data_IF_490734972090
#
_entry.id   IF_490734972090
#
_cell.length_a   1.000
_cell.length_b   1.000
_cell.length_c   1.000
_cell.angle_alpha   90.00
_cell.angle_beta   90.00
_cell.angle_gamma   90.00
#
_symmetry.space_group_name_H-M   'P 1'
#
loop_
_entity.id
_entity.type
_entity.pdbx_description
1 polymer ?
#
# COMPACT_ATOMS: atom_id res chain seq x y z
N UNK A 1 14.59 -14.52 1.71
CA UNK A 1 15.41 -15.91 1.81
C UNK A 1 15.42 -16.54 0.43
N UNK A 2 16.71 -16.79 -0.32
CA UNK A 2 17.14 -16.94 -1.64
C UNK A 2 16.50 -18.00 -2.30
N UNK A 3 15.53 -17.79 -3.10
CA UNK A 3 14.62 -19.10 -3.87
C UNK A 3 15.69 -20.60 -4.64
N UNK A 4 17.06 -19.67 -4.81
CA UNK A 4 18.15 -20.64 -5.21
C UNK A 4 18.61 -21.81 -4.21
N UNK A 5 18.66 -21.18 -2.77
CA UNK A 5 19.05 -22.45 -1.83
C UNK A 5 17.93 -23.11 -1.76
N UNK A 6 17.00 -22.75 -1.20
CA UNK A 6 15.64 -23.95 -1.61
C UNK A 6 15.58 -25.06 -2.88
N UNK A 7 16.02 -24.11 -4.09
CA UNK A 7 15.89 -25.53 -4.65
C UNK A 7 16.76 -26.20 -5.11
N UNK A 8 17.97 -25.85 -4.39
CA UNK A 8 19.21 -27.00 -4.29
C UNK A 8 19.13 -27.96 -3.12
N UNK A 9 18.36 -27.41 -2.29
CA UNK A 9 18.45 -27.91 -0.85
C UNK A 9 17.52 -28.93 -0.98
N UNK A 10 16.41 -29.11 -2.13
CA UNK A 10 15.08 -29.64 -2.49
C UNK A 10 15.45 -30.77 -3.55
N UNK A 11 16.47 -30.59 -4.18
CA UNK A 11 16.93 -31.36 -5.12
C UNK A 11 17.74 -33.03 -4.45
N UNK A 12 18.67 -31.83 -3.24
CA UNK A 12 19.41 -32.85 -2.63
C UNK A 12 19.21 -33.75 -1.94
N UNK A 13 17.75 -33.00 -1.32
CA UNK A 13 16.88 -33.92 -0.40
C UNK A 13 16.21 -35.31 -1.47
N UNK A 14 16.02 -34.95 -2.34
CA UNK A 14 15.41 -35.74 -3.43
C UNK A 14 16.25 -37.17 -4.20
N UNK A 15 17.42 -36.47 -4.17
CA UNK A 15 18.22 -37.29 -4.33
C UNK A 15 18.89 -38.55 -3.29
N UNK A 16 18.91 -37.95 -1.94
CA UNK A 16 19.25 -38.45 -0.83
C UNK A 16 18.14 -39.78 -0.56
N UNK A 17 16.86 -39.80 -0.73
CA UNK A 17 15.57 -40.21 -0.92
C UNK A 17 16.08 -41.61 -1.39
N UNK A 18 17.26 -42.11 -2.34
CA UNK A 18 17.31 -43.12 -3.38
C UNK A 18 16.34 -44.36 -3.34
N UNK A 19 15.80 -44.70 -4.10
CA UNK A 19 15.06 -45.85 -4.70
C UNK A 19 13.73 -46.31 -4.10
N UNK A 20 13.01 -45.56 -3.05
CA UNK A 20 11.96 -45.55 -2.85
C UNK A 20 11.12 -45.02 -3.80
N UNK A 21 10.90 -45.49 -5.23
CA UNK A 21 10.26 -44.89 -6.33
C UNK A 21 8.99 -44.49 -5.61
N UNK A 22 8.87 -42.46 -6.36
CA UNK A 22 7.62 -41.66 -5.73
C UNK A 22 6.35 -42.70 -6.74
N UNK A 23 5.24 -42.67 -6.00
CA UNK A 23 3.57 -43.71 -6.39
C UNK A 23 3.85 -43.26 -8.27
N UNK A 24 3.47 -43.54 -9.00
CA UNK A 24 3.53 -43.09 -10.64
C UNK A 24 2.42 -41.90 -10.47
N UNK A 25 1.77 -41.46 -10.02
CA UNK A 25 0.95 -40.39 -9.77
C UNK A 25 1.29 -39.02 -8.77
N UNK A 26 2.43 -39.40 -8.42
CA UNK A 26 2.89 -38.15 -7.24
C UNK A 26 3.06 -37.39 -7.81
N UNK A 27 3.89 -36.95 -9.04
CA UNK A 27 4.40 -35.27 -10.01
C UNK A 27 2.31 -35.03 -10.36
N UNK A 28 1.79 -36.12 -10.55
CA UNK A 28 0.44 -35.31 -10.86
C UNK A 28 -0.46 -34.84 -10.00
N UNK A 29 -0.32 -35.24 -8.85
CA UNK A 29 -1.16 -35.04 -7.66
C UNK A 29 -0.37 -33.79 -6.88
N UNK A 30 1.24 -33.45 -7.05
CA UNK A 30 1.70 -32.25 -6.57
C UNK A 30 1.71 -31.80 -7.54
N UNK A 31 1.69 -31.59 -8.83
CA UNK A 31 0.89 -30.12 -9.57
C UNK A 31 -0.04 -29.97 -9.58
N UNK A 32 -1.24 -31.03 -8.84
CA UNK A 32 -2.64 -30.73 -9.08
C UNK A 32 -2.82 -29.67 -7.48
N UNK A 33 -2.03 -30.09 -6.20
CA UNK A 33 -1.93 -29.53 -5.29
C UNK A 33 -1.21 -27.87 -5.60
N UNK A 34 -0.51 -27.84 -6.26
CA UNK A 34 0.24 -26.67 -6.08
C UNK A 34 -0.74 -25.72 -7.37
N UNK A 35 -1.46 -26.28 -8.33
CA UNK A 35 -1.77 -25.45 -9.16
C UNK A 35 -2.92 -25.19 -8.57
N UNK A 36 -3.80 -25.92 -7.58
CA UNK A 36 -4.73 -25.78 -6.57
C UNK A 36 -4.70 -24.36 -5.63
N UNK A 37 -3.47 -24.32 -5.16
CA UNK A 37 -2.85 -23.51 -4.33
C UNK A 37 -2.43 -22.25 -5.18
N UNK A 38 -2.06 -22.27 -6.32
CA UNK A 38 -1.60 -20.94 -7.05
C UNK A 38 -2.36 -20.17 -7.46
N UNK A 39 -3.89 -20.69 -7.55
CA UNK A 39 -5.41 -19.92 -7.51
C UNK A 39 -5.54 -19.35 -6.39
N UNK A 40 -5.02 -18.95 -5.07
CA UNK A 40 -4.78 -17.86 -4.54
C UNK A 40 -4.48 -16.28 -5.20
N UNK A 41 -5.21 -16.43 -6.11
CA UNK A 41 -5.77 -15.02 -6.95
C UNK A 41 -5.22 -14.23 -5.89
N UNK A 42 -3.94 -13.04 -6.25
CA UNK A 42 -3.91 -12.30 -5.40
C UNK A 42 -5.55 -11.15 -6.03
N UNK A 43 -6.29 -11.28 -4.34
CA UNK A 43 -7.29 -10.57 -4.72
C UNK A 43 -6.88 -8.81 -4.64
N UNK A 44 -6.86 -8.18 -5.60
CA UNK A 44 -6.69 -6.73 -5.91
C UNK A 44 -7.89 -5.61 -4.93
N UNK A 45 -7.29 -5.62 -3.68
CA UNK A 45 -7.70 -4.83 -3.55
C UNK A 45 -7.45 -3.56 -3.37
N UNK A 46 -8.68 -2.83 -3.99
CA UNK A 46 -8.62 -1.41 -3.82
C UNK A 46 -8.16 -0.62 -3.11
N UNK A 47 -6.88 0.53 -3.72
CA UNK A 47 -6.07 1.33 -2.44
C UNK A 47 -7.35 2.16 -1.73
N UNK A 48 -8.19 2.46 -2.77
CA UNK A 48 -9.79 3.16 -2.00
C UNK A 48 -11.00 2.45 -2.51
N UNK A 49 -11.68 2.37 -1.52
CA UNK A 49 -12.92 1.33 -1.67
C UNK A 49 -13.30 2.35 -2.85
N UNK A 50 -15.03 1.79 -3.59
CA UNK A 50 -15.89 2.32 -4.43
C UNK A 50 -16.92 3.15 -3.52
N UNK A 51 -17.21 3.13 -2.46
CA UNK A 51 -17.73 3.96 -1.48
C UNK A 51 -16.81 5.28 -1.25
N UNK A 52 -15.60 4.95 -1.00
CA UNK A 52 -14.77 6.10 -0.94
C UNK A 52 -14.74 7.06 -2.34
N UNK A 53 -14.76 6.30 -3.39
CA UNK A 53 -15.04 7.29 -4.50
C UNK A 53 -16.17 7.82 -4.43
N UNK A 54 -16.74 7.13 -4.59
CA UNK A 54 -18.42 8.27 -4.36
C UNK A 54 -18.47 9.38 -3.82
N UNK A 55 -17.88 8.83 -2.76
CA UNK A 55 -17.70 10.12 -1.23
C UNK A 55 -17.07 11.46 -1.79
N UNK A 56 -15.99 11.14 -2.36
CA UNK A 56 -15.34 12.15 -3.02
C UNK A 56 -15.92 12.70 -4.77
N UNK A 57 -16.44 12.28 -5.16
CA UNK A 57 -17.27 12.75 -6.21
C UNK A 57 -18.39 13.53 -5.69
N UNK A 58 -19.26 13.14 -4.49
CA UNK A 58 -19.95 14.52 -4.19
C UNK A 58 -19.66 15.29 -3.51
N UNK A 59 -18.17 15.34 -2.96
CA UNK A 59 -17.79 16.02 -2.63
C UNK A 59 -17.32 17.26 -3.32
N UNK A 60 -16.43 16.70 -4.67
CA UNK A 60 -15.97 17.73 -6.25
C UNK A 60 -17.64 18.01 -6.47
N UNK A 61 -18.67 17.63 -6.82
CA UNK A 61 -20.03 17.94 -7.45
C UNK A 61 -20.23 19.32 -6.77
N UNK A 62 -20.37 19.02 -5.21
CA UNK A 62 -21.17 20.17 -4.18
C UNK A 62 -20.19 21.03 -4.21
N UNK A 63 -18.77 20.72 -4.51
CA UNK A 63 -17.97 21.79 -4.67
C UNK A 63 -18.31 22.78 -5.84
N UNK A 64 -17.96 22.47 -7.09
CA UNK A 64 -18.55 22.82 -8.15
C UNK A 64 -19.64 23.52 -8.39
N UNK A 65 -20.91 23.01 -7.76
CA UNK A 65 -22.42 23.71 -7.61
C UNK A 65 -22.22 24.73 -6.63
N UNK A 66 -21.95 24.97 -5.70
CA UNK A 66 -21.37 25.86 -4.83
C UNK A 66 -20.51 26.87 -5.45
N UNK A 67 -19.48 26.68 -5.87
CA UNK A 67 -18.84 27.76 -7.24
C UNK A 67 -19.41 28.69 -8.07
N UNK A 68 -20.64 27.88 -8.73
CA UNK A 68 -21.33 28.18 -9.78
C UNK A 68 -22.33 29.28 -9.17
N UNK A 69 -23.10 29.16 -8.27
CA UNK A 69 -23.95 29.63 -7.52
C UNK A 69 -23.90 30.96 -6.70
N UNK A 70 -22.62 30.91 -5.82
CA UNK A 70 -22.17 31.63 -4.87
C UNK A 70 -20.62 31.80 -5.83
N UNK A 71 -20.35 33.02 -6.65
CA UNK A 71 -18.87 33.12 -7.33
C UNK A 71 -18.59 34.09 -6.63
N UNK A 72 -17.46 33.55 -6.40
CA UNK A 72 -16.43 34.94 -4.82
C UNK A 72 -16.27 36.16 -5.48
N UNK A 73 -17.33 36.97 -5.69
CA UNK A 73 -17.38 38.36 -6.01
C UNK A 73 -16.90 39.13 -4.52
N UNK A 74 -17.09 39.43 -3.65
CA UNK A 74 -16.25 39.51 -2.59
C UNK A 74 -15.62 38.94 -1.93
N UNK A 75 -14.57 39.32 -1.82
CA UNK A 75 -13.08 39.46 -1.02
C UNK A 75 -13.66 39.30 0.73
N UNK A 76 -14.20 39.97 0.88
CA UNK A 76 -14.28 39.84 2.68
C UNK A 76 -14.65 38.75 3.31
N UNK A 77 -15.54 37.82 2.51
CA UNK A 77 -16.08 36.63 3.41
C UNK A 77 -15.06 35.84 3.31
N UNK A 78 -14.18 35.32 1.65
CA UNK A 78 -12.78 34.74 2.13
C UNK A 78 -12.11 35.06 3.05
N UNK A 79 -11.26 36.27 2.77
CA UNK A 79 -10.31 36.80 4.11
C UNK A 79 -10.62 36.37 5.45
N UNK A 80 -11.84 36.15 5.73
CA UNK A 80 -12.54 36.27 7.46
C UNK A 80 -12.44 34.61 7.85
N UNK A 81 -12.89 33.90 6.67
CA UNK A 81 -12.66 32.42 6.54
C UNK A 81 -11.26 32.16 7.05
N UNK A 82 -10.67 32.64 6.31
CA UNK A 82 -9.46 31.73 6.04
C UNK A 82 -8.37 32.45 7.40
N UNK A 83 -8.81 33.73 7.81
CA UNK A 83 -8.01 34.13 8.81
C UNK A 83 -7.96 32.98 10.55
N UNK A 84 -9.53 32.80 10.60
CA UNK A 84 -10.00 31.54 11.48
C UNK A 84 -9.34 30.31 11.31
N UNK A 85 -9.10 29.92 9.97
CA UNK A 85 -8.51 28.47 9.46
C UNK A 85 -6.76 28.98 9.95
N UNK A 86 -5.84 29.87 9.54
CA UNK A 86 -4.99 30.17 9.87
C UNK A 86 -4.67 29.91 11.16
N UNK A 87 -5.46 30.54 12.04
CA UNK A 87 -5.33 30.76 13.98
C UNK A 87 -5.34 29.58 14.44
N UNK A 88 -6.57 28.32 13.45
CA UNK A 88 -7.24 27.07 13.97
C UNK A 88 -5.50 26.07 13.76
N UNK A 89 -5.00 26.15 12.27
CA UNK A 89 -4.23 25.36 11.75
C UNK A 89 -2.27 25.92 12.84
N UNK A 90 -2.26 27.49 12.79
CA UNK A 90 -0.96 28.01 13.57
C UNK A 90 -1.06 27.22 15.11
N UNK A 91 -2.44 27.50 15.93
CA UNK A 91 -2.65 26.56 17.28
C UNK A 91 -2.02 24.97 17.54
N UNK A 92 -2.46 24.34 16.18
CA UNK A 92 -2.50 22.95 16.13
C UNK A 92 -0.85 22.89 15.86
N UNK A 93 0.03 23.84 14.96
CA UNK A 93 1.20 23.20 14.31
C UNK A 93 2.30 23.87 15.31
N UNK A 94 1.69 24.65 16.49
CA UNK A 94 2.29 25.15 17.68
C UNK A 94 2.70 24.28 18.76
N UNK A 95 2.16 23.15 18.42
CA UNK A 95 2.30 22.41 19.38
C UNK A 95 3.16 21.19 19.08
N UNK A 96 4.28 21.31 20.35
CA UNK A 96 5.20 20.32 20.60
C UNK A 96 5.09 18.70 20.04
N UNK A 97 3.91 18.48 19.85
CA UNK A 97 3.58 17.06 19.78
C UNK A 97 3.23 16.94 18.18
N UNK A 98 3.16 17.58 17.33
CA UNK A 98 3.08 17.52 16.03
C UNK A 98 4.82 17.54 15.40
N UNK A 99 5.09 18.56 15.86
CA UNK A 99 6.68 18.66 15.18
C UNK A 99 7.58 17.29 15.79
N UNK A 100 7.05 16.30 16.93
CA UNK A 100 7.21 15.02 16.97
C UNK A 100 6.69 14.37 15.93
N UNK A 101 5.62 14.22 15.75
CA UNK A 101 5.02 13.10 15.15
C UNK A 101 5.24 13.68 13.32
N UNK A 102 5.39 14.57 12.72
CA UNK A 102 5.94 14.86 11.55
C UNK A 102 7.46 14.68 11.47
N UNK A 103 8.68 14.67 12.18
CA UNK A 103 9.58 14.25 12.69
C UNK A 103 10.04 12.52 12.30
N UNK A 104 9.10 11.89 13.19
CA UNK A 104 9.18 10.27 13.36
C UNK A 104 8.17 9.93 11.89
N UNK A 105 7.24 10.62 11.33
CA UNK A 105 6.68 10.02 10.08
C UNK A 105 7.16 10.53 8.92
N UNK A 106 8.36 11.57 9.12
CA UNK A 106 9.36 11.52 7.73
C UNK A 106 10.15 10.86 7.78
N UNK A 107 10.87 10.33 9.33
CA UNK A 107 11.86 9.09 9.23
C UNK A 107 11.71 8.22 8.88
N UNK A 108 10.29 7.56 9.28
CA UNK A 108 9.53 6.35 8.73
C UNK A 108 9.61 6.68 7.34
N UNK A 109 9.15 7.69 6.91
CA UNK A 109 8.71 7.62 4.97
C UNK A 109 10.12 7.28 4.43
N UNK A 110 11.43 7.58 5.36
CA UNK A 110 12.93 7.56 4.46
C UNK A 110 13.06 5.97 4.83
N UNK A 111 13.30 5.52 6.56
CA UNK A 111 13.44 4.03 6.11
C UNK A 111 12.81 3.54 5.20
N UNK A 112 11.27 3.54 5.26
CA UNK A 112 9.99 2.67 4.40
C UNK A 112 10.91 2.79 3.12
N UNK A 113 11.03 4.00 2.30
CA UNK A 113 11.25 3.98 0.57
C UNK A 113 12.96 2.99 0.44
N UNK A 114 13.61 3.36 1.88
CA UNK A 114 14.92 2.40 1.39
C UNK A 114 14.45 1.23 1.63
N UNK A 115 14.02 0.01 2.74
CA UNK A 115 13.42 -1.19 2.37
C UNK A 115 13.01 -1.44 0.85
N UNK A 116 12.14 -0.70 0.48
CA UNK A 116 11.82 -0.69 -0.94
C UNK A 116 12.45 -0.96 -1.84
N UNK A 117 13.83 -0.08 -1.73
CA UNK A 117 15.01 0.03 -2.69
C UNK A 117 15.84 -1.36 -2.51
N UNK A 118 15.75 -2.01 -1.27
CA UNK A 118 16.47 -3.18 -0.65
C UNK A 118 15.99 -4.39 -1.31
N UNK A 119 14.72 -4.41 -1.37
CA UNK A 119 14.11 -5.74 -1.39
C UNK A 119 13.63 -5.85 -2.73
N UNK A 120 13.76 -5.05 -3.63
CA UNK A 120 13.82 -4.84 -4.97
C UNK A 120 15.39 -4.99 -5.34
N UNK A 121 16.14 -4.75 -4.94
CA UNK A 121 17.87 -5.16 -5.74
C UNK A 121 18.13 -6.58 -5.36
N UNK A 122 17.58 -7.29 -4.19
CA UNK A 122 17.63 -8.64 -4.13
C UNK A 122 16.71 -9.66 -4.46
N UNK A 123 15.50 -9.39 -4.85
CA UNK A 123 14.60 -9.87 -5.65
C UNK A 123 14.78 -10.33 -7.83
N UNK A 124 15.95 -9.34 -7.50
CA UNK A 124 16.38 -9.41 -9.61
C UNK A 124 17.50 -10.09 -9.26
N UNK A 125 17.92 -11.21 -8.76
CA UNK A 125 19.02 -11.60 -8.72
C UNK A 125 18.95 -13.12 -8.60
#
# INVERSE_FOLDING_TARGET
MNDKNIDKYTKELIKEIGLDSPSPNFVGTLMRNISLKKEEKFIYKPLISIQAWIIIAIILISTIIILYFFPIINHYYFTNGFTQFNLLIKNIFQSTLLYKLILYTLGFLIIFLLQISIIRSRLLK
#
